data_IF_601159327509
#
_entry.id   IF_601159327509
#
_cell.length_a   1.000
_cell.length_b   1.000
_cell.length_c   1.000
_cell.angle_alpha   90.00
_cell.angle_beta   90.00
_cell.angle_gamma   90.00
#
_symmetry.space_group_name_H-M   'P 1'
#
loop_
_entity.id
_entity.type
_entity.pdbx_description
1 polymer ?
#
# COMPACT_ATOMS: atom_id res chain seq x y z
N UNK A 1 -13.75 29.32 19.94
CA UNK A 1 -13.35 28.60 20.74
C UNK A 1 -13.23 27.03 20.01
N UNK A 2 -12.34 26.62 19.49
CA UNK A 2 -11.97 25.11 19.10
C UNK A 2 -10.87 24.78 20.38
N UNK A 3 -11.48 23.70 21.31
CA UNK A 3 -10.64 23.45 22.42
C UNK A 3 -10.15 22.10 21.32
N UNK A 4 -8.58 22.30 21.17
CA UNK A 4 -7.71 20.79 20.54
C UNK A 4 -7.48 19.80 21.44
N UNK A 5 -8.43 19.04 22.23
CA UNK A 5 -8.68 17.64 22.51
C UNK A 5 -8.19 16.69 22.36
N UNK A 6 -6.85 16.87 22.40
CA UNK A 6 -5.68 15.92 22.59
C UNK A 6 -4.75 16.40 23.57
N UNK A 7 -4.33 16.66 24.59
CA UNK A 7 -3.08 16.79 25.26
C UNK A 7 -3.14 15.09 26.04
N UNK A 8 -2.43 14.26 25.14
CA UNK A 8 -1.88 13.08 25.25
C UNK A 8 -0.83 13.19 26.46
N UNK A 9 -0.13 12.50 27.10
CA UNK A 9 0.57 12.55 28.33
C UNK A 9 1.87 13.04 27.31
N UNK A 10 3.06 14.04 27.24
CA UNK A 10 4.08 14.17 26.38
C UNK A 10 5.08 13.26 27.53
N UNK A 11 5.69 12.03 26.17
CA UNK A 11 6.49 11.07 26.84
C UNK A 11 7.83 11.88 27.29
N UNK A 12 8.41 11.52 28.04
CA UNK A 12 10.25 11.88 28.29
C UNK A 12 10.91 11.93 26.97
N UNK A 13 10.43 11.32 25.95
CA UNK A 13 10.54 11.29 24.36
C UNK A 13 10.17 12.67 23.89
N UNK A 14 9.45 13.55 23.83
CA UNK A 14 8.87 14.21 23.87
C UNK A 14 10.05 15.54 24.13
N UNK A 15 10.54 15.68 25.02
CA UNK A 15 11.89 16.58 25.58
C UNK A 15 13.04 16.71 24.30
N UNK A 16 12.85 15.41 23.68
CA UNK A 16 14.34 15.64 23.08
C UNK A 16 14.14 16.54 21.53
N UNK A 17 15.17 17.12 20.72
CA UNK A 17 15.13 17.50 19.21
C UNK A 17 14.05 16.27 18.80
N UNK A 18 13.46 16.92 18.04
CA UNK A 18 12.65 15.81 16.73
C UNK A 18 13.21 15.27 16.06
N UNK A 19 14.75 15.54 15.72
CA UNK A 19 15.38 14.50 14.56
C UNK A 19 15.88 13.20 15.59
N UNK A 20 16.34 13.59 17.38
CA UNK A 20 16.69 12.68 18.04
C UNK A 20 15.82 11.22 18.15
N UNK A 21 13.89 12.04 18.31
CA UNK A 21 12.78 11.30 18.81
C UNK A 21 12.43 10.56 17.86
N UNK A 22 12.59 11.23 16.53
CA UNK A 22 11.73 10.63 15.06
C UNK A 22 12.74 9.47 14.23
N UNK A 23 13.86 9.61 13.98
CA UNK A 23 15.16 8.69 13.66
C UNK A 23 15.06 7.23 13.96
N UNK A 24 14.67 6.63 15.22
CA UNK A 24 14.56 5.44 15.86
C UNK A 24 13.00 4.99 15.76
N UNK A 25 12.23 5.70 15.60
CA UNK A 25 10.04 5.45 14.98
C UNK A 25 10.50 5.44 13.60
N UNK A 26 11.36 6.53 12.76
CA UNK A 26 11.20 6.37 11.47
C UNK A 26 11.92 4.96 11.34
N UNK A 27 13.26 4.55 11.33
CA UNK A 27 13.39 3.27 11.33
C UNK A 27 12.55 1.58 12.06
N UNK A 28 11.86 1.63 12.61
CA UNK A 28 10.76 1.09 13.56
C UNK A 28 9.90 1.08 12.53
N UNK A 29 9.81 2.24 11.79
CA UNK A 29 7.99 2.05 10.86
C UNK A 29 8.63 1.56 9.74
N UNK A 30 10.11 1.76 9.47
CA UNK A 30 10.41 0.86 8.00
C UNK A 30 10.82 -0.70 8.78
N UNK A 31 11.21 -0.99 9.07
CA UNK A 31 11.02 -2.69 9.75
C UNK A 31 10.17 -3.18 9.43
N UNK A 32 9.16 -2.58 10.35
CA UNK A 32 7.91 -3.15 9.97
C UNK A 32 6.62 -2.81 8.58
N UNK A 33 7.36 -2.22 8.44
CA UNK A 33 7.03 -1.81 6.42
C UNK A 33 7.25 -3.17 5.86
N UNK A 34 8.48 -3.63 6.26
CA UNK A 34 10.00 -4.48 5.44
C UNK A 34 8.93 -6.16 5.42
N UNK A 35 8.85 -5.91 7.24
CA UNK A 35 8.23 -7.19 7.29
C UNK A 35 6.64 -7.57 7.47
N UNK A 36 5.98 -6.28 7.12
CA UNK A 36 4.51 -5.97 6.59
C UNK A 36 4.44 -6.80 4.98
N UNK A 37 5.23 -5.95 4.25
CA UNK A 37 5.45 -6.57 3.33
C UNK A 37 5.94 -8.30 2.71
N UNK A 38 6.98 -8.40 3.50
CA UNK A 38 7.26 -10.24 3.62
C UNK A 38 6.07 -11.22 3.85
N UNK A 39 5.12 -10.35 4.58
CA UNK A 39 4.12 -10.96 4.97
C UNK A 39 3.43 -11.06 3.75
N UNK A 40 3.05 -10.18 2.79
CA UNK A 40 1.86 -10.04 1.65
C UNK A 40 1.70 -11.22 0.87
N UNK A 41 0.68 -11.80 0.43
CA UNK A 41 0.86 -13.06 -0.47
C UNK A 41 0.79 -12.37 -2.11
N UNK A 42 2.14 -11.82 -1.89
CA UNK A 42 2.88 -11.10 -3.29
C UNK A 42 2.97 -12.53 -4.68
N UNK A 43 2.77 -13.59 -4.53
CA UNK A 43 2.40 -14.65 -5.31
C UNK A 43 0.87 -15.54 -5.68
N UNK A 44 0.05 -14.72 -5.10
CA UNK A 44 -1.21 -15.72 -5.54
C UNK A 44 -2.11 -14.87 -6.11
N UNK A 45 -1.94 -14.88 -7.42
CA UNK A 45 -2.21 -14.69 -8.69
C UNK A 45 -3.27 -15.75 -8.82
N UNK A 46 -4.61 -15.57 -9.21
CA UNK A 46 -5.53 -16.76 -9.68
C UNK A 46 -6.11 -17.39 -8.38
N UNK A 47 -7.63 -17.02 -7.63
CA UNK A 47 -8.30 -17.82 -8.04
C UNK A 47 -9.81 -17.56 -6.97
N UNK A 48 -11.35 -17.90 -7.96
CA UNK A 48 -12.25 -17.57 -7.79
C UNK A 48 -12.89 -16.79 -8.12
N UNK A 49 -13.61 -16.52 -9.15
CA UNK A 49 -14.83 -15.29 -9.12
C UNK A 49 -16.30 -15.79 -9.26
N UNK A 50 -16.11 -16.16 -7.72
CA UNK A 50 -17.64 -16.30 -7.07
C UNK A 50 -18.59 -14.90 -6.00
N UNK A 51 -19.84 -14.81 -5.95
CA UNK A 51 -20.22 -13.94 -5.33
C UNK A 51 -19.38 -13.55 -3.53
N UNK A 52 -19.38 -14.31 -3.42
CA UNK A 52 -17.84 -14.54 -2.01
C UNK A 52 -16.43 -13.58 -2.00
N UNK A 53 -16.16 -13.36 -3.48
CA UNK A 53 -15.12 -12.60 -3.90
C UNK A 53 -14.97 -11.53 -3.03
N UNK A 54 -16.54 -10.52 -3.16
CA UNK A 54 -16.31 -9.26 -2.59
C UNK A 54 -16.00 -9.29 -0.69
N UNK A 55 -16.42 -10.69 -0.28
CA UNK A 55 -15.62 -10.21 1.32
C UNK A 55 -14.33 -11.00 1.37
N UNK A 56 -13.86 -11.72 0.20
CA UNK A 56 -12.57 -12.57 0.33
C UNK A 56 -12.16 -11.32 -0.34
N UNK A 57 -12.13 -10.24 -1.26
CA UNK A 57 -11.88 -8.97 -1.82
C UNK A 57 -11.33 -8.41 -0.63
N UNK A 58 -12.03 -8.20 0.36
CA UNK A 58 -11.84 -6.48 1.47
C UNK A 58 -10.98 -7.40 2.49
N UNK A 59 -10.96 -8.77 2.44
CA UNK A 59 -10.04 -9.22 3.49
C UNK A 59 -8.84 -9.47 2.43
N UNK A 60 -8.67 -9.72 1.16
CA UNK A 60 -7.52 -9.19 0.35
C UNK A 60 -6.69 -8.02 0.69
N UNK A 61 -7.53 -6.88 0.16
CA UNK A 61 -7.66 -5.37 0.87
C UNK A 61 -6.76 -5.06 2.17
N UNK A 62 -7.17 -5.43 3.30
CA UNK A 62 -6.84 -5.05 4.32
C UNK A 62 -5.37 -5.19 5.08
N UNK A 63 -4.08 -6.53 4.26
CA UNK A 63 -3.26 -6.36 4.29
C UNK A 63 -2.51 -5.28 3.35
N UNK A 64 -2.79 -4.73 2.49
CA UNK A 64 -2.41 -3.80 1.33
C UNK A 64 -2.67 -2.24 2.47
N UNK A 65 -3.86 -1.72 2.76
CA UNK A 65 -4.26 -0.96 3.75
C UNK A 65 -3.23 -0.72 4.64
N UNK A 66 -2.69 -1.66 5.29
CA UNK A 66 -1.58 -2.21 6.68
C UNK A 66 -0.35 -1.50 5.93
N UNK A 67 0.19 -1.83 4.52
CA UNK A 67 1.06 -1.55 4.27
C UNK A 67 1.59 0.13 3.77
N UNK A 68 -0.07 0.47 2.76
CA UNK A 68 0.36 2.33 2.79
C UNK A 68 0.53 2.91 4.00
N UNK A 69 -0.39 2.36 5.49
CA UNK A 69 -0.02 3.18 6.61
C UNK A 69 1.22 3.02 7.04
N UNK A 70 1.52 2.10 6.95
CA UNK A 70 3.39 1.84 7.40
C UNK A 70 4.28 2.79 6.44
N UNK A 71 3.80 2.73 5.24
CA UNK A 71 4.86 3.76 4.04
C UNK A 71 4.51 5.11 4.32
N UNK A 72 3.17 5.79 4.45
CA UNK A 72 3.15 6.65 4.65
C UNK A 72 4.02 7.08 6.21
N UNK A 73 3.66 6.64 7.08
CA UNK A 73 4.22 6.76 8.32
C UNK A 73 6.03 6.91 8.21
N UNK A 74 6.56 6.17 7.45
CA UNK A 74 7.91 6.12 7.19
C UNK A 74 8.42 7.15 6.45
N UNK A 75 7.43 7.49 5.27
CA UNK A 75 7.99 8.95 4.57
C UNK A 75 7.88 10.21 5.24
N UNK A 76 6.39 10.28 6.15
CA UNK A 76 6.48 11.35 6.72
C UNK A 76 7.84 11.46 8.10
N UNK A 77 8.13 10.71 8.80
CA UNK A 77 9.06 10.61 9.04
C UNK A 77 10.74 10.77 8.57
N UNK A 78 10.65 10.32 7.43
CA UNK A 78 11.76 10.99 6.76
C UNK A 78 11.82 12.43 5.97
N UNK A 79 10.21 13.07 5.63
CA UNK A 79 10.30 14.65 5.67
C UNK A 79 10.54 15.57 6.38
N UNK A 80 10.46 14.93 8.25
CA UNK A 80 10.77 15.78 9.13
C UNK A 80 12.09 15.89 9.67
N UNK A 81 13.23 14.52 9.67
CA UNK A 81 13.74 14.16 9.73
C UNK A 81 15.10 15.01 8.62
N UNK A 82 15.28 14.34 7.78
CA UNK A 82 16.06 15.05 6.22
C UNK A 82 15.00 15.16 5.32
N UNK A 83 14.65 16.47 4.81
CA UNK A 83 13.59 17.28 3.89
C UNK A 83 14.28 16.81 2.42
N UNK A 84 15.50 16.74 2.21
CA UNK A 84 16.64 16.93 1.20
C UNK A 84 16.79 15.56 1.27
N UNK A 85 16.90 14.42 1.64
CA UNK A 85 17.01 12.90 1.23
C UNK A 85 15.65 12.11 1.06
N UNK A 86 15.00 12.50 0.68
CA UNK A 86 13.63 11.32 0.23
C UNK A 86 13.88 10.50 -0.85
N UNK A 87 13.55 9.46 -0.20
CA UNK A 87 13.87 8.15 -1.26
C UNK A 87 13.15 8.23 -2.58
N UNK A 88 13.41 8.04 -3.72
CA UNK A 88 12.86 8.08 -4.75
C UNK A 88 11.86 6.87 -4.69
N UNK A 89 12.55 5.85 -4.36
CA UNK A 89 11.91 4.58 -4.50
C UNK A 89 10.61 4.06 -3.71
N UNK A 90 10.61 4.90 -2.59
CA UNK A 90 9.82 5.05 -1.34
C UNK A 90 8.48 6.05 -2.23
N UNK A 91 8.70 7.18 -2.32
CA UNK A 91 7.95 7.92 -3.27
C UNK A 91 6.89 7.47 -4.11
N UNK A 92 7.73 6.39 -4.88
CA UNK A 92 7.25 5.56 -6.06
C UNK A 92 6.34 4.27 -5.22
N UNK A 93 6.42 3.68 -4.66
CA UNK A 93 5.93 2.53 -4.10
C UNK A 93 4.55 3.33 -3.19
N UNK A 94 4.98 4.82 -2.35
CA UNK A 94 3.84 5.63 -1.75
C UNK A 94 2.75 5.81 -3.17
N UNK A 95 3.00 6.20 -4.40
CA UNK A 95 2.47 6.30 -5.81
C UNK A 95 1.20 5.29 -6.06
N UNK A 96 2.50 4.11 -5.88
CA UNK A 96 1.26 2.62 -6.44
C UNK A 96 0.41 2.12 -5.18
N UNK A 97 0.73 2.54 -4.02
CA UNK A 97 -0.18 1.87 -2.97
C UNK A 97 -1.68 3.06 -3.06
N UNK A 98 -1.32 4.39 -3.28
CA UNK A 98 -2.31 4.95 -3.48
C UNK A 98 -3.25 4.84 -4.74
N UNK A 99 -2.59 4.33 -5.70
CA UNK A 99 -3.36 3.97 -7.05
C UNK A 99 -4.52 2.26 -6.74
N UNK A 100 -3.57 1.53 -5.73
CA UNK A 100 -4.15 0.46 -5.45
C UNK A 100 -5.87 0.55 -4.86
N UNK A 101 -5.40 1.99 -3.51
CA UNK A 101 -6.22 2.24 -2.71
C UNK A 101 -7.70 3.15 -3.77
N UNK A 102 -7.58 3.81 -4.68
CA UNK A 102 -8.47 4.50 -5.03
C UNK A 102 -8.84 3.37 -6.04
N UNK A 103 -8.43 2.12 -6.85
CA UNK A 103 -8.84 1.35 -7.40
C UNK A 103 -9.94 0.58 -6.98
N UNK A 104 -9.76 0.37 -5.55
CA UNK A 104 -10.33 -1.04 -4.71
C UNK A 104 -11.32 -0.19 -4.14
N UNK A 105 -11.02 1.28 -3.53
CA UNK A 105 -12.30 2.44 -3.14
C UNK A 105 -13.67 2.11 -4.37
N UNK A 106 -13.21 2.68 -5.17
CA UNK A 106 -13.94 2.46 -6.97
C UNK A 106 -14.19 1.26 -7.25
N UNK A 107 -13.85 0.78 -7.22
CA UNK A 107 -14.30 -1.00 -7.30
C UNK A 107 -15.82 -1.13 -6.30
N UNK A 108 -15.43 -1.19 -5.12
CA UNK A 108 -16.41 -1.10 -4.11
C UNK A 108 -17.35 -0.09 -4.14
N UNK A 109 -17.39 1.01 -4.45
CA UNK A 109 -18.23 2.02 -4.93
C UNK A 109 -19.41 2.03 -5.94
N UNK A 110 -18.63 1.37 -7.49
CA UNK A 110 -19.58 0.63 -8.48
C UNK A 110 -19.92 -0.69 -8.51
N UNK A 111 -19.54 -1.64 -6.93
CA UNK A 111 -20.61 -2.59 -6.32
C UNK A 111 -21.23 -2.24 -5.35
N UNK A 112 -21.47 -1.19 -4.98
CA UNK A 112 -22.53 -0.66 -4.31
C UNK A 112 -23.65 0.03 -4.95
N UNK A 113 -23.33 0.79 -5.92
CA UNK A 113 -24.33 1.17 -6.78
C UNK A 113 -24.94 0.13 -7.64
N UNK A 114 -24.64 -0.83 -7.81
CA UNK A 114 -24.87 -2.19 -8.52
C UNK A 114 -26.19 -2.28 -7.71
N UNK A 115 -25.98 -2.09 -6.60
CA UNK A 115 -27.29 -3.18 -5.70
C UNK A 115 -28.64 -2.34 -5.11
N UNK A 116 -28.24 -1.21 -5.68
CA UNK A 116 -29.25 0.08 -5.81
C UNK A 116 -30.84 -0.63 -6.29
N UNK A 117 -31.45 -0.41 -5.47
CA UNK A 117 -32.97 -1.06 -5.79
C UNK A 117 -33.51 -0.28 -7.77
N UNK A 118 -34.05 -0.76 -8.13
CA UNK A 118 -34.82 -0.38 -9.62
C UNK A 118 -33.75 0.05 -10.55
N UNK A 119 -32.87 -0.02 -10.77
CA UNK A 119 -31.41 0.40 -11.49
C UNK A 119 -31.32 -0.48 -13.24
N UNK A 120 -31.42 0.18 -13.95
CA UNK A 120 -32.19 -0.82 -15.36
C UNK A 120 -30.79 -1.74 -15.95
N UNK A 121 -31.16 -2.91 -16.22
CA UNK A 121 -30.50 -4.03 -16.26
C UNK A 121 -28.60 -3.68 -17.43
N UNK A 122 -29.23 -2.50 -18.12
CA UNK A 122 -27.84 -1.69 -18.89
C UNK A 122 -26.95 -1.24 -17.85
N UNK A 123 -27.31 -0.80 -17.05
CA UNK A 123 -26.56 0.24 -16.15
C UNK A 123 -26.19 -1.05 -15.01
N UNK A 124 -27.15 -1.56 -14.51
CA UNK A 124 -26.09 -2.85 -13.49
C UNK A 124 -25.09 -3.61 -14.93
N UNK A 125 -25.21 -3.85 -15.66
CA UNK A 125 -24.03 -4.33 -16.97
C UNK A 125 -22.38 -3.33 -16.79
N UNK A 126 -22.44 -1.96 -16.79
CA UNK A 126 -21.79 -1.07 -16.93
C UNK A 126 -20.79 -0.83 -15.68
N UNK A 127 -21.65 -0.60 -14.18
CA UNK A 127 -21.43 -1.24 -13.49
C UNK A 127 -20.22 -2.00 -13.01
N UNK A 128 -20.51 -3.39 -13.33
CA UNK A 128 -19.69 -4.59 -13.48
C UNK A 128 -18.82 -5.15 -14.17
N UNK A 129 -18.69 -4.20 -15.13
CA UNK A 129 -17.73 -3.96 -15.98
C UNK A 129 -16.66 -2.51 -15.39
N UNK A 130 -17.35 -1.84 -14.68
CA UNK A 130 -16.59 -1.08 -14.12
C UNK A 130 -15.92 -1.33 -12.75
N UNK A 131 -16.41 -2.34 -12.34
CA UNK A 131 -16.06 -3.03 -10.99
C UNK A 131 -15.05 -4.05 -11.41
N UNK A 132 -14.85 -4.64 -12.51
CA UNK A 132 -13.60 -5.26 -13.07
C UNK A 132 -12.79 -5.04 -13.34
N UNK A 133 -12.66 -3.87 -14.03
CA UNK A 133 -11.71 -3.06 -14.24
C UNK A 133 -11.22 -2.23 -13.24
N UNK A 134 -11.83 -2.01 -12.46
CA UNK A 134 -11.43 -1.58 -11.24
C UNK A 134 -10.39 -2.41 -9.98
N UNK A 135 -10.86 -3.69 -10.17
CA UNK A 135 -9.84 -5.11 -9.42
C UNK A 135 -8.84 -5.14 -10.63
N UNK A 136 -9.03 -4.82 -12.00
CA UNK A 136 -7.02 -5.10 -12.45
C UNK A 136 -6.33 -4.08 -12.26
N UNK A 137 -7.21 -2.79 -11.80
CA UNK A 137 -6.23 -1.73 -11.62
C UNK A 137 -5.67 -1.76 -10.22
N UNK A 138 -5.98 -2.71 -9.16
CA UNK A 138 -5.96 -2.64 -8.16
C UNK A 138 -4.39 -3.73 -7.61
N UNK A 139 -5.10 -4.73 -9.34
CA UNK A 139 -3.89 -5.92 -9.25
C UNK A 139 -3.19 -4.99 -10.04
N UNK A 140 -2.72 -4.38 -11.02
CA UNK A 140 -1.28 -4.02 -11.39
C UNK A 140 -0.59 -2.99 -10.56
N UNK A 141 -1.61 -2.05 -10.02
CA UNK A 141 -1.07 -1.33 -8.84
C UNK A 141 -0.03 -2.08 -7.88
N UNK A 142 -0.71 -3.39 -7.66
CA UNK A 142 0.08 -4.05 -6.67
C UNK A 142 1.49 -4.91 -7.18
N UNK A 143 1.12 -5.13 -8.37
CA UNK A 143 2.78 -5.55 -9.43
C UNK A 143 3.59 -4.48 -9.23
N UNK A 144 3.25 -2.94 -9.74
CA UNK A 144 3.82 -2.35 -10.07
C UNK A 144 4.93 -1.96 -8.48
N UNK A 145 3.75 -1.92 -6.89
CA UNK A 145 4.34 -1.86 -6.29
C UNK A 145 5.60 -2.88 -5.55
N UNK A 146 5.04 -4.06 -6.04
CA UNK A 146 6.04 -5.79 -5.65
C UNK A 146 7.21 -5.41 -6.57
N UNK A 147 7.05 -4.82 -7.81
CA UNK A 147 8.46 -4.76 -8.73
C UNK A 147 9.32 -3.40 -8.10
N UNK A 148 9.09 -2.38 -7.29
CA UNK A 148 9.71 -1.46 -7.11
C UNK A 148 10.15 -1.37 -5.86
N UNK A 149 9.80 -2.38 -5.01
CA UNK A 149 9.77 -2.74 -3.34
C UNK A 149 10.95 -3.86 -3.70
N UNK A 150 10.75 -4.81 -4.11
CA UNK A 150 11.87 -6.28 -4.33
C UNK A 150 12.96 -5.49 -5.16
N UNK A 151 14.46 -5.92 -4.56
CA UNK A 151 15.59 -5.57 -4.83
C UNK A 151 15.58 -6.28 -6.29
N UNK A 152 16.07 -5.90 -7.37
CA UNK A 152 16.56 -6.39 -9.05
C UNK A 152 16.95 -7.85 -8.58
N UNK A 153 17.02 -8.91 -9.02
CA UNK A 153 17.65 -9.87 -9.33
C UNK A 153 19.15 -9.61 -9.10
N UNK A 154 19.82 -9.79 -7.95
CA UNK A 154 21.41 -9.77 -8.51
C UNK A 154 21.82 -10.44 -9.49
N UNK A 155 21.85 -10.04 -10.43
CA UNK A 155 22.60 -11.48 -11.41
C UNK A 155 23.65 -12.17 -11.02
N UNK A 156 23.77 -13.11 -11.00
CA UNK A 156 24.36 -14.43 -10.19
C UNK A 156 26.18 -14.57 -10.71
N UNK A 157 26.56 -14.00 -10.25
CA UNK A 157 28.51 -13.51 -11.25
C UNK A 157 28.24 -14.91 -11.66
N UNK A 158 28.48 -14.70 -13.26
CA UNK A 158 28.78 -16.02 -14.01
C UNK A 158 30.26 -16.74 -13.90
N UNK A 159 30.15 -17.92 -14.41
CA UNK A 159 31.39 -18.39 -13.43
C UNK A 159 32.55 -18.33 -14.31
N UNK A 160 33.86 -17.60 -13.94
CA UNK A 160 34.70 -16.78 -13.83
C UNK A 160 35.73 -17.84 -14.85
N UNK A 161 35.57 -17.84 -16.21
CA UNK A 161 36.52 -19.16 -17.12
C UNK A 161 37.96 -18.69 -17.01
N UNK A 162 38.43 -19.51 -15.71
CA UNK A 162 39.58 -19.67 -15.28
C UNK A 162 40.72 -19.88 -16.86
N UNK A 163 41.06 -19.83 -17.81
CA UNK A 163 41.43 -20.10 -18.72
C UNK A 163 43.37 -19.84 -18.71
N UNK A 164 43.74 -21.60 -18.46
CA UNK A 164 44.97 -21.83 -17.75
C UNK A 164 46.03 -21.60 -19.31
#
# INVERSE_FOLDING_TARGET
>A
MAVLASEAPLTPTADRPAPDALLPLADQAHRRLAEAVAALPLARAGQAYNGDALTAASRQDAPWHQVRLLARLSRYAQEVTDPDDTDPRLAEAGRALERHRDAAEAAAAAAAAARTPRIAPATAYALGVLHADQRHEAEAARYVFGRVWLPAPVPEPGPATRKG
#
